data_IF_436977757319
#
_entry.id   IF_436977757319
#
_cell.length_a   1.000
_cell.length_b   1.000
_cell.length_c   1.000
_cell.angle_alpha   90.00
_cell.angle_beta   90.00
_cell.angle_gamma   90.00
#
_symmetry.space_group_name_H-M   'P 1'
#
loop_
_entity.id
_entity.type
_entity.pdbx_description
1 polymer ?
#
# COMPACT_ATOMS: atom_id res chain seq x y z
N UNK A 1 39.03 -7.17 -16.17
CA UNK A 1 39.50 -8.28 -17.34
C UNK A 1 39.54 -9.38 -16.81
N UNK A 2 38.48 -9.98 -16.56
CA UNK A 2 37.74 -11.57 -16.53
C UNK A 2 36.72 -11.90 -17.01
N UNK A 3 36.12 -11.92 -18.39
CA UNK A 3 34.99 -12.30 -18.84
C UNK A 3 34.53 -13.94 -18.95
N UNK A 4 34.11 -14.13 -17.75
CA UNK A 4 33.26 -15.55 -18.14
C UNK A 4 32.18 -15.70 -18.72
N UNK A 5 32.21 -16.17 -20.11
CA UNK A 5 30.71 -16.72 -20.59
C UNK A 5 30.35 -17.72 -20.14
N UNK A 6 29.13 -18.05 -19.62
CA UNK A 6 28.19 -19.64 -19.29
C UNK A 6 26.89 -19.78 -21.01
N UNK A 7 27.70 -20.15 -21.65
CA UNK A 7 26.66 -20.70 -22.98
C UNK A 7 25.32 -21.12 -22.84
N UNK A 8 24.43 -21.14 -23.06
CA UNK A 8 22.78 -21.44 -23.48
C UNK A 8 22.26 -22.56 -23.03
N UNK A 9 21.51 -22.84 -22.51
CA UNK A 9 20.97 -24.16 -23.81
C UNK A 9 19.36 -23.77 -23.52
N UNK A 10 18.67 -23.58 -24.43
CA UNK A 10 17.18 -23.44 -25.22
C UNK A 10 16.33 -24.26 -24.40
N UNK A 11 15.47 -24.90 -24.58
CA UNK A 11 14.57 -25.88 -24.41
C UNK A 11 13.34 -25.63 -24.65
N UNK A 12 12.96 -25.44 -25.81
CA UNK A 12 11.43 -24.81 -26.90
C UNK A 12 10.91 -26.51 -26.48
N UNK A 13 9.26 -26.34 -25.76
CA UNK A 13 8.51 -27.20 -26.27
C UNK A 13 7.84 -26.47 -26.31
N UNK A 14 7.58 -26.57 -27.93
CA UNK A 14 5.65 -26.81 -28.31
C UNK A 14 5.17 -27.84 -28.71
N UNK A 15 3.79 -27.68 -28.17
CA UNK A 15 2.89 -28.87 -28.61
C UNK A 15 1.60 -28.03 -28.79
N UNK A 16 1.24 -28.09 -29.76
CA UNK A 16 -0.23 -27.44 -30.31
C UNK A 16 -1.79 -28.31 -29.96
N UNK A 17 -2.52 -28.00 -30.54
CA UNK A 17 -3.68 -28.75 -29.47
C UNK A 17 -4.66 -27.77 -29.48
N UNK A 18 -5.06 -27.79 -31.04
CA UNK A 18 -6.50 -26.77 -31.00
C UNK A 18 -6.91 -28.30 -31.95
N UNK A 19 -8.49 -28.41 -31.72
CA UNK A 19 -9.28 -28.90 -32.26
C UNK A 19 -10.61 -28.07 -32.11
N UNK A 20 -11.21 -27.62 -32.72
CA UNK A 20 -12.29 -27.39 -32.50
C UNK A 20 -13.62 -28.66 -33.06
N UNK A 21 -15.00 -28.32 -32.51
CA UNK A 21 -16.63 -29.02 -33.40
C UNK A 21 -17.07 -28.17 -33.30
N UNK A 22 -17.45 -28.19 -34.12
CA UNK A 22 -19.06 -27.03 -33.75
C UNK A 22 -19.96 -27.99 -33.67
N UNK A 23 -21.17 -27.94 -33.54
CA UNK A 23 -22.42 -27.01 -34.25
C UNK A 23 -23.56 -27.26 -33.37
N UNK A 24 -24.80 -26.35 -33.21
CA UNK A 24 -25.94 -25.90 -33.53
C UNK A 24 -27.24 -26.66 -31.83
N UNK A 25 -27.38 -26.01 -31.06
CA UNK A 25 -29.46 -25.44 -31.24
C UNK A 25 -29.97 -26.79 -31.03
N UNK A 26 -30.92 -26.20 -30.00
CA UNK A 26 -31.95 -26.49 -29.87
C UNK A 26 -32.55 -25.48 -28.51
N UNK A 27 -33.50 -24.79 -28.68
CA UNK A 27 -34.51 -24.36 -27.74
C UNK A 27 -35.90 -24.73 -27.79
N UNK A 28 -36.19 -25.17 -26.66
CA UNK A 28 -37.61 -25.94 -26.06
C UNK A 28 -37.80 -25.80 -24.56
N UNK A 29 -38.68 -25.18 -24.18
CA UNK A 29 -39.17 -24.87 -22.99
C UNK A 29 -40.54 -25.34 -23.05
N UNK A 30 -41.64 -25.88 -21.88
CA UNK A 30 -41.49 -25.74 -20.77
C UNK A 30 -42.38 -27.20 -19.87
N UNK A 31 -42.08 -28.21 -18.69
CA UNK A 31 -43.12 -27.65 -17.49
C UNK A 31 -42.50 -28.47 -16.45
N UNK A 32 -42.67 -28.21 -15.21
CA UNK A 32 -42.93 -28.34 -14.15
C UNK A 32 -42.64 -30.36 -13.32
N UNK A 33 -42.06 -29.89 -12.79
CA UNK A 33 -41.84 -29.55 -10.63
C UNK A 33 -41.14 -30.91 -10.30
N UNK A 34 -40.13 -30.25 -9.18
CA UNK A 34 -39.83 -30.49 -8.46
C UNK A 34 -39.34 -29.74 -7.41
N UNK A 35 -39.34 -29.80 -6.16
CA UNK A 35 -39.14 -28.87 -5.07
C UNK A 35 -38.20 -29.57 -4.38
N UNK A 36 -36.88 -28.69 -4.51
CA UNK A 36 -36.29 -28.83 -3.38
C UNK A 36 -35.70 -27.38 -2.97
N UNK A 37 -36.31 -26.77 -1.82
CA UNK A 37 -35.72 -25.56 -1.35
C UNK A 37 -35.16 -25.86 -0.27
N UNK A 38 -33.61 -25.85 -0.36
CA UNK A 38 -32.43 -25.71 0.34
C UNK A 38 -32.65 -24.23 0.93
N UNK A 39 -33.23 -24.20 2.10
CA UNK A 39 -33.00 -22.54 2.69
C UNK A 39 -31.29 -22.22 2.41
N UNK A 40 -31.57 -20.95 1.62
CA UNK A 40 -30.14 -20.58 1.03
C UNK A 40 -30.11 -19.71 1.94
N UNK A 41 -29.05 -20.54 3.02
CA UNK A 41 -28.14 -19.79 4.58
C UNK A 41 -27.71 -18.35 4.26
N UNK A 42 -28.82 -17.27 4.47
CA UNK A 42 -28.07 -15.95 4.32
C UNK A 42 -27.11 -16.00 5.31
N UNK A 43 -25.88 -16.16 4.67
CA UNK A 43 -24.66 -15.67 4.99
C UNK A 43 -24.87 -14.34 6.20
N UNK A 44 -24.92 -14.43 7.23
CA UNK A 44 -24.74 -13.22 8.18
C UNK A 44 -23.55 -12.36 7.32
N UNK A 45 -23.51 -11.32 6.73
CA UNK A 45 -22.51 -10.24 6.29
C UNK A 45 -22.18 -10.53 7.97
N UNK A 46 -20.60 -11.04 8.19
CA UNK A 46 -19.97 -10.47 9.21
C UNK A 46 -19.11 -8.85 8.39
N UNK A 47 -20.16 -7.86 9.60
CA UNK A 47 -19.97 -6.48 9.27
C UNK A 47 -18.58 -6.33 8.63
N UNK A 48 -17.60 -6.05 7.66
CA UNK A 48 -16.33 -5.53 7.57
C UNK A 48 -15.98 -4.76 7.77
N UNK A 49 -15.15 -4.25 8.40
CA UNK A 49 -14.49 -3.06 8.53
C UNK A 49 -14.29 -2.46 7.69
N UNK A 50 -15.17 -0.96 7.54
CA UNK A 50 -14.90 -0.02 6.73
C UNK A 50 -13.79 0.27 6.41
N UNK A 51 -12.93 1.10 5.53
CA UNK A 51 -11.70 1.94 5.25
C UNK A 51 -11.75 2.82 6.29
N UNK A 52 -13.57 3.43 6.55
CA UNK A 52 -13.20 4.50 7.59
C UNK A 52 -13.35 4.50 9.02
N UNK A 53 -13.36 3.15 9.27
CA UNK A 53 -13.09 2.78 10.74
C UNK A 53 -11.73 2.35 10.66
N UNK A 54 -11.16 1.30 9.63
CA UNK A 54 -9.81 0.95 9.71
C UNK A 54 -8.96 2.41 9.98
N UNK A 55 -8.88 3.23 9.39
CA UNK A 55 -8.14 4.71 9.01
C UNK A 55 -8.54 5.32 10.88
N UNK A 56 -9.72 5.35 11.42
CA UNK A 56 -9.38 5.36 13.01
C UNK A 56 -9.20 4.52 13.60
N UNK A 57 -8.64 3.36 13.74
CA UNK A 57 -8.09 2.25 13.97
C UNK A 57 -6.39 2.88 13.91
N UNK A 58 -6.39 3.36 12.70
CA UNK A 58 -4.47 3.21 12.45
C UNK A 58 -4.09 4.55 13.02
N UNK A 59 -5.05 5.29 12.98
CA UNK A 59 -4.33 6.78 13.98
C UNK A 59 -4.41 6.23 15.02
N UNK A 60 -5.45 5.99 15.60
CA UNK A 60 -5.12 5.10 17.24
C UNK A 60 -4.44 4.45 17.66
N UNK A 61 -3.95 3.55 16.73
CA UNK A 61 -2.61 2.72 16.74
C UNK A 61 -1.23 4.02 16.69
N UNK A 62 -1.20 4.58 15.69
CA UNK A 62 -0.50 5.38 15.41
C UNK A 62 -0.22 6.58 16.73
N UNK A 63 -1.17 7.01 17.45
CA UNK A 63 -1.54 8.10 18.67
C UNK A 63 -0.69 7.39 19.88
N UNK A 64 -0.80 5.89 19.76
CA UNK A 64 -0.05 5.35 21.12
C UNK A 64 1.54 5.60 21.00
N UNK A 65 1.79 5.50 19.80
CA UNK A 65 3.73 5.02 19.33
C UNK A 65 4.02 6.65 19.41
N UNK A 66 3.30 7.65 18.79
CA UNK A 66 3.23 9.07 18.78
C UNK A 66 4.62 9.69 20.09
N UNK A 67 4.25 9.54 20.87
CA UNK A 67 4.92 9.91 21.91
C UNK A 67 6.30 9.38 21.84
N UNK A 68 6.56 8.06 21.81
CA UNK A 68 8.00 7.38 21.50
C UNK A 68 8.54 8.52 20.60
N UNK A 69 7.96 8.20 19.45
CA UNK A 69 8.70 8.89 18.32
C UNK A 69 9.04 10.70 19.04
N UNK A 70 8.35 10.94 19.43
CA UNK A 70 8.44 12.68 19.84
C UNK A 70 9.83 12.84 20.94
N UNK A 71 9.78 11.94 21.69
CA UNK A 71 10.72 11.62 22.66
C UNK A 71 12.33 11.15 21.91
N UNK A 72 12.41 10.32 21.64
CA UNK A 72 13.47 9.96 20.69
C UNK A 72 14.32 11.31 19.79
N UNK A 73 13.46 12.12 19.50
CA UNK A 73 13.80 12.62 18.35
C UNK A 73 13.81 14.42 19.02
N UNK A 74 13.88 14.61 20.39
CA UNK A 74 13.28 15.83 21.46
C UNK A 74 12.47 16.78 20.45
N UNK A 75 11.27 16.27 19.73
CA UNK A 75 10.68 17.33 18.68
C UNK A 75 9.10 17.07 19.17
N UNK A 76 8.27 18.25 18.75
CA UNK A 76 6.95 17.99 18.49
C UNK A 76 6.29 17.55 17.00
N UNK A 77 5.04 16.98 16.47
CA UNK A 77 4.52 17.01 15.16
C UNK A 77 4.42 17.87 14.92
N UNK A 78 4.83 17.97 13.53
CA UNK A 78 4.54 18.99 12.48
C UNK A 78 3.73 18.89 11.31
N UNK A 79 3.79 17.83 10.52
CA UNK A 79 2.71 17.55 9.56
C UNK A 79 1.92 16.16 10.12
N UNK A 80 1.08 15.49 10.03
CA UNK A 80 0.39 14.36 10.05
C UNK A 80 -1.05 14.09 9.01
N UNK A 81 -0.65 13.48 8.02
CA UNK A 81 -1.09 13.13 6.83
C UNK A 81 -1.57 11.43 6.73
N UNK A 82 -3.28 10.94 6.75
CA UNK A 82 -3.52 9.99 6.05
C UNK A 82 -4.09 9.58 5.14
N UNK A 83 -3.59 8.66 3.97
CA UNK A 83 -3.99 8.04 2.92
C UNK A 83 -4.26 7.00 2.88
N UNK A 84 -4.96 6.55 1.63
CA UNK A 84 -6.10 5.35 1.78
C UNK A 84 -5.59 4.54 0.63
N UNK A 85 -5.60 3.28 0.09
CA UNK A 85 -5.14 2.78 -1.08
C UNK A 85 -5.05 0.96 -0.85
N UNK A 86 -4.74 0.47 -1.62
CA UNK A 86 -4.46 -1.22 -1.65
C UNK A 86 -3.09 -1.16 -2.17
N UNK A 87 -2.35 -1.31 -1.03
CA UNK A 87 -0.87 -1.18 -1.33
C UNK A 87 -0.43 -2.68 -0.88
N UNK A 88 -1.33 -3.87 -0.80
CA UNK A 88 -1.14 -5.05 0.03
C UNK A 88 -1.28 -6.16 -1.12
N UNK A 89 -2.34 -5.34 -1.81
CA UNK A 89 -2.67 -6.33 -3.37
C UNK A 89 -4.19 -7.13 -3.26
N UNK A 90 -4.88 -7.16 -1.89
CA UNK A 90 -5.49 -7.96 -1.21
C UNK A 90 -7.21 -7.64 -1.21
N UNK A 91 -6.89 -6.26 -2.41
CA UNK A 91 -8.35 -5.82 -2.93
C UNK A 91 -9.18 -5.06 -1.66
N UNK A 92 -8.65 -4.79 -0.73
CA UNK A 92 -8.99 -3.99 0.48
C UNK A 92 -7.83 -2.76 0.64
N UNK A 93 -8.43 -1.43 1.00
CA UNK A 93 -8.11 -0.56 0.90
C UNK A 93 -7.56 -0.43 2.74
N UNK A 94 -5.76 -0.38 2.12
CA UNK A 94 -4.94 0.08 3.11
C UNK A 94 -5.00 1.37 3.63
N UNK A 95 -3.72 1.72 4.70
CA UNK A 95 -3.69 2.87 5.62
C UNK A 95 -2.08 3.11 5.33
N UNK A 96 -1.64 4.55 5.22
CA UNK A 96 -0.41 5.11 4.96
C UNK A 96 -0.64 6.16 6.29
N UNK A 97 0.09 6.34 7.12
CA UNK A 97 -0.26 7.62 7.83
C UNK A 97 1.51 8.44 7.69
N UNK A 98 1.49 9.62 7.24
CA UNK A 98 2.77 10.17 6.35
C UNK A 98 2.70 11.03 8.32
N UNK A 99 4.32 11.29 8.39
CA UNK A 99 4.71 12.09 9.15
C UNK A 99 5.29 12.88 9.47
N UNK A 100 5.62 13.88 10.07
CA UNK A 100 6.99 14.92 10.16
C UNK A 100 7.00 15.79 11.46
N UNK A 101 8.20 15.46 12.02
CA UNK A 101 8.78 15.87 13.54
C UNK A 101 9.83 17.29 13.02
N UNK A 102 9.05 18.57 13.70
CA UNK A 102 10.00 19.78 14.23
C UNK A 102 10.93 20.13 15.89
N UNK A 103 11.43 20.28 15.58
CA UNK A 103 12.60 20.31 16.80
C UNK A 103 11.77 21.08 17.78
N UNK A 104 11.59 20.38 18.98
CA UNK A 104 10.80 21.43 20.12
C UNK A 104 11.52 22.78 20.76
N UNK A 105 12.52 23.20 20.09
CA UNK A 105 13.64 24.29 20.33
C UNK A 105 12.88 25.42 19.19
N UNK A 106 12.18 25.09 18.62
CA UNK A 106 11.73 25.65 17.42
C UNK A 106 12.67 25.77 16.06
N UNK A 107 12.04 26.88 15.20
CA UNK A 107 12.55 26.61 13.95
C UNK A 107 11.75 25.48 12.92
N UNK A 108 12.34 25.57 11.53
CA UNK A 108 11.64 25.20 10.26
C UNK A 108 12.01 23.49 10.00
N UNK A 109 13.52 23.29 10.36
CA UNK A 109 14.05 22.36 10.27
C UNK A 109 12.73 20.83 10.37
N UNK A 110 12.95 19.45 9.55
CA UNK A 110 12.36 18.42 9.57
C UNK A 110 13.28 17.72 10.04
N UNK A 111 12.80 17.13 11.62
CA UNK A 111 13.91 16.63 12.14
C UNK A 111 13.80 14.78 12.26
N UNK A 112 12.64 14.22 12.11
CA UNK A 112 12.42 13.02 11.31
C UNK A 112 11.14 13.35 10.64
N UNK A 113 11.15 12.29 9.39
CA UNK A 113 10.05 12.02 8.82
C UNK A 113 9.76 11.20 8.23
N UNK A 114 8.35 10.20 8.04
CA UNK A 114 8.38 8.68 7.58
C UNK A 114 6.99 8.32 7.58
N UNK A 115 6.66 7.05 6.75
CA UNK A 115 4.99 6.41 7.08
C UNK A 115 4.98 5.32 8.06
N UNK A 116 3.98 5.29 8.64
CA UNK A 116 3.70 4.29 8.91
C UNK A 116 2.92 3.59 8.41
N UNK A 117 2.54 2.43 8.16
CA UNK A 117 1.97 1.37 6.92
C UNK A 117 0.83 0.31 7.60
N UNK A 118 -0.25 0.17 7.44
CA UNK A 118 -1.14 -0.71 8.60
C UNK A 118 -1.71 -1.19 7.37
N UNK A 119 -1.83 -2.62 7.36
CA UNK A 119 -2.98 -3.67 6.52
C UNK A 119 -4.55 -3.46 7.28
N UNK A 120 -5.57 -3.30 6.60
CA UNK A 120 -6.65 -3.43 6.75
C UNK A 120 -6.92 -4.62 6.23
N UNK A 121 -7.39 -6.25 6.74
CA UNK A 121 -7.44 -7.08 6.04
C UNK A 121 -9.16 -6.93 6.68
N UNK A 122 -10.22 -6.04 6.44
CA UNK A 122 -11.51 -6.48 6.37
C UNK A 122 -12.06 -6.58 7.76
N UNK A 123 -11.19 -6.77 8.52
CA UNK A 123 -11.88 -6.90 10.16
C UNK A 123 -10.54 -6.96 11.25
N UNK A 124 -9.00 -6.45 11.38
CA UNK A 124 -8.42 -5.78 12.11
C UNK A 124 -7.18 -4.89 10.88
N UNK A 125 -6.80 -4.20 11.71
CA UNK A 125 -6.20 -3.23 11.62
C UNK A 125 -4.48 -3.36 11.93
N UNK A 126 -3.23 -3.50 11.29
CA UNK A 126 -2.51 -4.39 11.84
C UNK A 126 -1.03 -3.27 11.19
N UNK A 127 -0.51 -2.81 12.23
CA UNK A 127 1.19 -1.76 11.79
C UNK A 127 1.69 -3.02 11.04
N UNK A 128 1.92 -3.04 9.81
CA UNK A 128 2.96 -4.28 8.90
C UNK A 128 4.34 -3.50 8.70
N UNK A 129 4.88 -2.24 8.46
CA UNK A 129 6.10 -1.88 7.93
C UNK A 129 6.21 0.08 8.39
N UNK A 130 7.52 0.29 8.73
CA UNK A 130 7.51 1.42 8.84
C UNK A 130 8.68 2.57 7.54
N UNK A 131 8.51 3.46 7.15
CA UNK A 131 9.78 4.10 6.06
C UNK A 131 9.61 5.02 7.03
N UNK A 132 11.20 5.17 7.27
CA UNK A 132 11.92 6.63 7.31
C UNK A 132 13.22 6.78 7.05
N UNK A 133 13.08 7.24 5.91
CA UNK A 133 14.64 7.46 4.80
C UNK A 133 15.13 8.58 5.50
N UNK A 134 17.03 8.96 5.03
CA UNK A 134 17.70 9.71 5.61
C UNK A 134 17.73 10.87 4.45
N UNK A 135 16.02 11.01 4.01
CA UNK A 135 15.75 12.09 2.87
C UNK A 135 14.54 12.60 3.10
N UNK A 136 14.31 14.09 2.42
CA UNK A 136 12.66 14.43 2.49
C UNK A 136 12.19 13.57 1.71
N UNK A 137 10.47 13.65 1.63
CA UNK A 137 10.11 13.27 0.68
C UNK A 137 8.23 13.82 0.92
N UNK A 138 7.69 14.05 0.25
CA UNK A 138 6.34 14.18 0.04
C UNK A 138 5.15 12.62 -0.83
N UNK A 139 4.05 12.64 -0.01
CA UNK A 139 3.59 11.68 -0.23
C UNK A 139 2.98 11.86 -1.48
N UNK A 140 2.83 11.14 -2.42
CA UNK A 140 2.00 11.28 -3.88
C UNK A 140 0.51 10.59 -3.82
N UNK A 141 0.76 9.72 -4.01
CA UNK A 141 -0.35 8.48 -3.98
C UNK A 141 -0.02 6.72 -3.30
N UNK A 142 -1.46 6.01 -3.20
CA UNK A 142 -1.52 4.91 -3.18
C UNK A 142 -2.20 4.21 -4.94
N UNK A 143 -1.11 3.09 -5.72
CA UNK A 143 -1.91 2.54 -7.11
C UNK A 143 -1.37 1.49 -7.41
N UNK A 144 -2.24 0.98 -7.77
CA UNK A 144 -2.16 -0.49 -8.37
C UNK A 144 -0.68 -1.53 -7.76
N UNK A 145 -0.95 -1.79 -6.23
CA UNK A 145 -0.06 -1.97 -5.15
C UNK A 145 1.19 -1.40 -4.62
N UNK A 146 1.17 -0.13 -4.92
CA UNK A 146 2.65 0.63 -5.18
C UNK A 146 2.24 1.85 -4.28
N UNK A 147 3.14 2.40 -3.78
CA UNK A 147 3.12 3.64 -2.93
C UNK A 147 4.42 4.76 -3.63
N UNK A 148 3.63 5.76 -4.38
CA UNK A 148 4.63 6.58 -4.83
C UNK A 148 4.79 7.79 -3.82
N UNK A 149 5.78 8.07 -3.97
CA UNK A 149 6.38 9.50 -3.59
C UNK A 149 7.45 10.62 -4.36
N UNK A 150 7.94 11.46 -3.73
CA UNK A 150 8.31 12.23 -4.44
C UNK A 150 10.05 13.10 -3.33
N UNK A 151 11.11 12.39 -3.80
CA UNK A 151 11.78 12.87 -3.32
C UNK A 151 12.21 14.15 -3.22
N UNK A 152 12.70 14.69 -2.05
CA UNK A 152 13.22 16.18 -2.39
C UNK A 152 14.20 16.43 -1.96
N UNK A 153 14.88 17.38 -2.92
CA UNK A 153 16.33 17.48 -2.61
C UNK A 153 16.09 19.57 -2.60
N UNK A 154 17.47 20.02 -2.61
CA UNK A 154 17.84 21.09 -2.51
C UNK A 154 18.52 22.06 -3.70
N UNK A 155 18.03 22.73 -4.41
CA UNK A 155 18.88 23.91 -5.23
C UNK A 155 19.82 25.03 -4.89
N UNK A 156 20.19 25.38 -5.36
CA UNK A 156 21.04 26.41 -4.83
C UNK A 156 20.44 27.46 -4.33
N UNK A 157 19.37 27.80 -4.94
CA UNK A 157 18.50 28.89 -4.73
C UNK A 157 17.62 28.87 -3.82
N UNK A 158 17.21 27.52 -3.40
CA UNK A 158 16.10 27.44 -2.73
C UNK A 158 16.28 28.10 -1.54
N UNK A 159 15.25 28.33 -1.14
CA UNK A 159 15.22 28.89 0.59
C UNK A 159 14.84 27.87 1.29
N UNK A 160 15.70 28.34 2.71
CA UNK A 160 15.69 26.96 3.70
C UNK A 160 14.40 26.23 4.22
N UNK A 161 13.43 26.68 3.58
CA UNK A 161 12.47 25.36 3.69
C UNK A 161 11.75 24.91 2.82
N UNK A 162 12.23 25.32 1.60
CA UNK A 162 11.75 24.84 0.24
C UNK A 162 12.68 24.58 -0.59
N UNK A 163 12.54 23.17 -0.52
CA UNK A 163 12.99 22.30 -1.84
C UNK A 163 12.40 22.39 -3.03
N UNK A 164 13.11 22.50 -3.86
CA UNK A 164 11.75 22.70 -5.23
C UNK A 164 12.37 21.28 -6.24
N UNK A 165 14.01 20.72 -6.08
CA UNK A 165 14.00 19.55 -7.24
C UNK A 165 12.60 18.28 -5.92
N UNK A 166 12.11 17.71 -7.34
CA UNK A 166 11.16 16.30 -7.51
C UNK A 166 11.99 15.57 -7.89
N UNK A 167 12.08 14.26 -6.81
CA UNK A 167 12.32 13.07 -7.95
C UNK A 167 11.37 11.95 -7.82
N UNK A 168 10.56 11.80 -8.53
CA UNK A 168 9.30 10.08 -8.43
C UNK A 168 10.13 9.05 -7.80
N UNK A 169 9.66 8.41 -7.27
CA UNK A 169 9.93 7.06 -6.08
C UNK A 169 8.91 6.42 -6.16
N UNK A 170 8.87 5.14 -6.21
CA UNK A 170 8.11 3.81 -6.14
C UNK A 170 8.35 3.39 -4.83
N UNK A 171 7.76 3.27 -3.99
CA UNK A 171 7.88 1.57 -2.55
C UNK A 171 6.99 0.88 -2.95
N UNK A 172 7.34 -0.42 -2.75
CA UNK A 172 7.22 -1.39 -3.09
C UNK A 172 7.96 -2.29 -1.05
N UNK A 173 6.84 -3.06 -0.75
CA UNK A 173 6.53 -3.94 0.73
C UNK A 173 6.82 -5.63 0.29
N UNK A 174 7.91 -6.16 0.79
CA UNK A 174 7.69 -7.14 0.80
C UNK A 174 8.64 -8.05 2.25
N UNK A 175 7.48 -8.46 3.26
CA UNK A 175 7.23 -9.07 4.44
C UNK A 175 7.00 -6.87 4.98
N UNK A 176 8.13 -6.92 5.86
CA UNK A 176 7.82 -6.08 7.13
C UNK A 176 8.75 -4.68 6.23
N UNK A 177 9.23 -4.62 5.26
CA UNK A 177 10.26 -4.36 4.80
C UNK A 177 9.52 -3.10 3.66
N UNK A 178 9.89 -1.89 3.44
CA UNK A 178 9.62 -0.83 2.54
C UNK A 178 11.11 -0.64 1.47
N UNK A 179 10.91 -1.39 0.40
CA UNK A 179 11.85 -1.04 -0.59
C UNK A 179 11.60 0.25 -1.59
#
# INVERSE_FOLDING_TARGET
MKQQSFALLFALFLSIGCNNVKEESKEEKPKQESKSTLPRATMVKKDSLSTAEAVKLAEAQFGKYLPKMLEANNAYPDSQDTFTGDFTGDGIADIAIYFSLAPKEGGNTIVAQGLALYQNNGTTVKVIAGFEPNYLFSFTKIEKGKIYIEKLAYADTDGRCCPSIKTDHILTIAGNTVY
#
